data_IF_700143606617
#
_entry.id   IF_700143606617
#
_cell.length_a   1.000
_cell.length_b   1.000
_cell.length_c   1.000
_cell.angle_alpha   90.00
_cell.angle_beta   90.00
_cell.angle_gamma   90.00
#
_symmetry.space_group_name_H-M   'P 1'
#
loop_
_entity.id
_entity.type
_entity.pdbx_description
1 polymer ?
#
# COMPACT_ATOMS: atom_id res chain seq x y z
N UNK A 1 3.72 3.82 4.70
CA UNK A 1 3.22 2.64 5.89
C UNK A 1 2.14 1.95 5.89
N UNK A 2 1.66 0.91 6.30
CA UNK A 2 0.37 0.61 6.46
C UNK A 2 -0.41 0.81 8.05
N UNK A 3 -1.20 1.60 8.09
CA UNK A 3 -1.79 1.87 9.27
C UNK A 3 -2.49 0.74 10.14
N UNK A 4 -1.46 0.69 11.32
CA UNK A 4 -2.17 -0.15 12.43
C UNK A 4 -2.61 1.06 13.59
N UNK A 5 -3.86 0.62 13.88
CA UNK A 5 -4.14 1.29 15.36
C UNK A 5 -3.45 0.42 16.67
N UNK A 6 -3.17 1.55 17.59
CA UNK A 6 -3.21 0.69 19.11
C UNK A 6 -3.46 1.95 19.86
N UNK A 7 -3.29 1.08 21.20
CA UNK A 7 -3.60 1.79 22.45
C UNK A 7 -2.68 2.21 23.10
N UNK A 8 -1.96 0.85 23.36
CA UNK A 8 -1.12 0.52 24.53
C UNK A 8 0.20 -0.13 24.02
N UNK A 9 0.94 0.00 24.46
CA UNK A 9 2.68 -0.35 23.83
C UNK A 9 3.59 -0.53 25.45
N UNK A 10 4.94 -0.93 25.27
CA UNK A 10 5.49 -1.40 26.30
C UNK A 10 6.49 -0.77 25.32
N UNK A 11 7.97 -0.39 26.47
CA UNK A 11 9.25 0.11 25.76
C UNK A 11 10.10 -1.15 24.98
N UNK A 12 9.57 -2.06 25.78
CA UNK A 12 10.70 -2.94 24.89
C UNK A 12 10.04 -3.30 23.62
N UNK A 13 8.74 -3.54 23.50
CA UNK A 13 8.15 -3.53 21.81
C UNK A 13 8.63 -2.65 21.02
N UNK A 14 8.61 -1.40 21.62
CA UNK A 14 9.35 -0.17 20.54
C UNK A 14 10.48 0.02 20.74
N UNK A 15 11.76 -1.15 21.00
CA UNK A 15 12.73 -1.00 21.47
C UNK A 15 13.50 0.06 21.46
N UNK A 16 13.24 0.79 22.54
CA UNK A 16 13.47 2.04 23.12
C UNK A 16 13.51 1.85 24.56
N UNK A 17 15.02 2.54 25.38
CA UNK A 17 15.29 2.22 26.58
C UNK A 17 13.99 2.73 27.70
N UNK A 18 13.32 2.23 28.67
CA UNK A 18 12.42 2.77 29.07
C UNK A 18 12.53 4.45 29.85
N UNK A 19 13.54 4.63 30.55
CA UNK A 19 14.19 5.90 30.52
C UNK A 19 13.94 7.28 29.66
N UNK A 20 13.91 6.71 28.68
CA UNK A 20 13.94 7.91 27.15
C UNK A 20 12.42 7.97 27.19
N UNK A 21 11.57 7.18 27.80
CA UNK A 21 10.17 7.56 27.69
C UNK A 21 9.55 8.78 28.96
N UNK A 22 10.27 8.50 30.14
CA UNK A 22 10.20 9.85 31.32
C UNK A 22 10.26 11.16 30.17
N UNK A 23 11.83 11.01 29.47
CA UNK A 23 11.45 12.45 28.75
C UNK A 23 10.37 13.13 27.59
N UNK A 24 9.65 11.84 27.32
CA UNK A 24 8.82 11.96 26.30
C UNK A 24 7.20 12.32 27.44
N UNK A 25 7.81 12.38 28.07
CA UNK A 25 5.88 12.55 28.81
C UNK A 25 5.75 11.18 29.55
N UNK A 26 5.86 10.47 29.38
CA UNK A 26 5.29 8.64 30.06
C UNK A 26 5.91 8.80 31.53
N UNK A 27 5.45 8.77 32.19
CA UNK A 27 5.60 8.74 34.41
C UNK A 27 5.17 7.45 34.54
N UNK A 28 3.71 6.94 34.18
CA UNK A 28 3.42 5.80 34.94
C UNK A 28 2.21 4.92 33.77
N UNK A 29 1.87 3.61 34.15
CA UNK A 29 1.39 2.73 33.53
C UNK A 29 0.05 3.03 34.02
N UNK A 30 -0.51 1.45 32.96
CA UNK A 30 -2.01 1.94 33.00
C UNK A 30 -2.54 1.50 34.38
N UNK A 31 -2.13 0.77 35.74
CA UNK A 31 -2.35 0.73 36.54
C UNK A 31 -1.83 1.75 38.17
N UNK A 32 -1.71 2.87 37.41
CA UNK A 32 -0.79 4.34 37.85
C UNK A 32 -0.03 3.80 38.86
N UNK A 33 1.33 3.17 38.32
CA UNK A 33 2.46 2.71 39.24
C UNK A 33 3.41 3.83 38.09
N UNK A 34 4.53 3.82 38.95
CA UNK A 34 5.88 4.66 38.27
C UNK A 34 6.24 4.20 37.82
N UNK A 35 6.70 4.41 36.35
CA UNK A 35 7.46 3.54 35.05
C UNK A 35 8.95 3.50 35.53
N UNK A 36 9.10 1.96 36.01
CA UNK A 36 10.52 1.64 36.29
C UNK A 36 11.08 0.56 35.61
N UNK A 37 10.24 -0.24 34.41
CA UNK A 37 10.55 -1.52 34.00
C UNK A 37 10.29 -0.90 32.23
N UNK A 38 10.84 -1.82 31.42
CA UNK A 38 10.76 -1.75 30.18
C UNK A 38 9.32 -2.61 29.93
N UNK A 39 8.60 -3.78 30.89
CA UNK A 39 8.07 -4.74 30.47
C UNK A 39 6.67 -3.89 31.02
N UNK A 40 6.39 -2.43 31.44
CA UNK A 40 5.32 -2.34 31.85
C UNK A 40 4.24 -1.29 31.21
N UNK A 41 3.21 -1.87 31.04
CA UNK A 41 2.05 -1.48 29.75
C UNK A 41 1.89 0.06 30.01
N UNK A 42 2.20 0.97 28.75
CA UNK A 42 1.57 1.95 29.17
C UNK A 42 0.38 2.73 27.76
N UNK A 43 -0.21 3.72 27.50
CA UNK A 43 -1.35 4.34 27.37
C UNK A 43 -0.41 5.40 26.38
N UNK A 44 -0.78 4.86 24.79
CA UNK A 44 -0.06 5.59 23.93
C UNK A 44 -0.49 7.26 23.91
N UNK A 45 0.16 8.34 23.45
CA UNK A 45 -0.16 9.68 23.36
C UNK A 45 -1.06 9.90 22.58
N UNK A 46 -2.01 10.60 21.79
CA UNK A 46 -2.95 10.75 20.77
C UNK A 46 -2.23 10.79 19.19
N UNK A 47 -0.84 11.73 19.75
CA UNK A 47 -0.12 12.13 18.62
C UNK A 47 1.29 12.08 18.64
N UNK A 48 1.33 10.55 19.49
CA UNK A 48 2.59 9.60 19.48
C UNK A 48 2.40 8.57 18.58
N UNK A 49 3.94 8.34 17.38
CA UNK A 49 3.98 7.26 16.49
C UNK A 49 5.04 6.56 16.66
N UNK A 50 4.85 5.15 16.68
CA UNK A 50 6.02 3.89 16.34
C UNK A 50 6.30 3.90 15.09
N UNK A 51 7.35 3.83 14.48
CA UNK A 51 7.50 3.86 12.72
C UNK A 51 7.90 2.33 12.54
N UNK A 52 7.81 1.75 11.68
CA UNK A 52 8.63 0.67 11.40
C UNK A 52 9.98 0.86 10.80
N UNK A 53 11.13 -0.02 11.63
CA UNK A 53 12.57 -0.11 11.67
C UNK A 53 12.54 -0.18 9.84
N UNK A 54 12.09 -0.40 9.10
CA UNK A 54 12.45 -0.94 7.85
C UNK A 54 12.42 0.66 7.40
N UNK A 55 12.08 1.60 7.80
CA UNK A 55 12.20 3.49 7.06
C UNK A 55 13.18 4.39 8.09
N UNK A 56 13.82 3.23 9.42
CA UNK A 56 14.98 3.81 9.92
C UNK A 56 16.40 4.30 8.96
N UNK A 57 17.09 4.01 8.23
CA UNK A 57 17.94 4.07 7.65
C UNK A 57 17.19 5.65 6.60
N UNK A 58 15.91 5.41 6.15
CA UNK A 58 15.75 6.78 5.16
C UNK A 58 15.44 8.01 6.23
N UNK A 59 14.73 7.54 7.66
CA UNK A 59 14.60 9.13 8.14
C UNK A 59 15.91 9.67 8.60
N UNK A 60 17.43 8.43 8.89
CA UNK A 60 18.38 8.68 9.11
C UNK A 60 19.16 9.71 8.07
N UNK A 61 18.99 9.34 7.04
CA UNK A 61 19.72 9.89 5.94
C UNK A 61 18.90 11.36 5.45
N UNK A 62 17.20 11.18 5.61
CA UNK A 62 16.40 12.29 5.63
C UNK A 62 17.08 13.40 6.56
N UNK A 63 17.39 13.04 7.82
CA UNK A 63 18.03 13.86 8.73
C UNK A 63 19.28 14.56 8.72
N UNK A 64 19.81 13.46 8.17
CA UNK A 64 21.45 14.03 7.78
C UNK A 64 21.75 15.05 6.57
N UNK A 65 20.91 14.85 5.61
CA UNK A 65 20.40 15.31 4.74
C UNK A 65 19.95 16.85 4.84
N UNK A 66 19.33 17.52 5.70
CA UNK A 66 18.62 18.41 6.75
C UNK A 66 19.24 19.04 6.95
N UNK A 67 20.82 18.40 7.87
CA UNK A 67 21.42 19.10 8.32
C UNK A 67 22.48 19.96 7.82
N UNK A 68 22.78 18.79 6.68
CA UNK A 68 23.43 19.34 5.70
C UNK A 68 23.09 20.19 4.97
N UNK A 69 22.13 20.43 4.63
CA UNK A 69 21.57 21.92 3.94
C UNK A 69 21.19 22.88 4.64
N UNK A 70 20.79 22.99 6.18
CA UNK A 70 20.77 23.75 7.29
C UNK A 70 22.78 24.28 7.21
N UNK A 71 23.58 23.80 7.40
CA UNK A 71 24.55 24.21 7.45
C UNK A 71 25.60 24.89 5.99
N UNK A 72 25.39 23.47 5.42
CA UNK A 72 25.60 24.41 3.74
C UNK A 72 25.45 25.32 2.68
N UNK A 73 23.84 25.12 2.77
CA UNK A 73 23.36 25.73 1.89
C UNK A 73 22.64 27.57 2.82
N UNK A 74 22.16 27.00 4.03
CA UNK A 74 21.51 28.26 4.91
C UNK A 74 22.85 29.19 5.94
N UNK A 75 23.64 28.13 6.08
CA UNK A 75 24.57 28.92 6.86
C UNK A 75 24.23 28.29 8.07
N UNK A 76 22.79 27.71 8.10
CA UNK A 76 22.48 27.74 9.87
C UNK A 76 22.96 26.62 10.79
N UNK A 77 23.42 26.59 12.22
CA UNK A 77 23.47 24.87 12.68
C UNK A 77 22.56 23.73 12.28
N UNK A 78 23.38 22.83 12.49
CA UNK A 78 22.89 21.63 12.21
C UNK A 78 21.47 21.26 13.61
N UNK A 79 20.56 20.68 13.11
CA UNK A 79 19.21 20.89 14.25
C UNK A 79 18.99 19.24 14.52
N UNK A 80 19.56 18.10 13.89
CA UNK A 80 19.17 16.72 13.98
C UNK A 80 20.40 16.46 14.63
N UNK A 81 21.56 16.14 14.19
CA UNK A 81 22.43 15.72 14.67
C UNK A 81 22.17 13.72 14.68
N UNK A 82 21.47 13.84 14.06
CA UNK A 82 21.38 11.85 14.16
C UNK A 82 22.63 10.60 14.01
N UNK A 83 22.73 10.03 14.25
CA UNK A 83 23.82 8.95 14.16
C UNK A 83 23.09 7.78 13.97
N UNK A 84 22.28 7.69 15.11
CA UNK A 84 21.52 6.28 14.73
C UNK A 84 20.28 6.79 14.90
N UNK A 85 19.28 6.11 14.62
CA UNK A 85 18.02 5.63 14.50
C UNK A 85 17.03 6.23 15.41
N UNK A 86 17.59 6.09 17.17
CA UNK A 86 17.40 6.06 18.54
C UNK A 86 17.25 7.89 18.70
N UNK A 87 17.89 8.29 17.99
CA UNK A 87 18.66 9.82 18.02
C UNK A 87 17.42 11.01 17.60
N UNK A 88 16.50 9.68 17.14
CA UNK A 88 15.34 10.70 16.45
C UNK A 88 14.01 10.29 17.14
N UNK A 89 14.31 9.67 17.66
CA UNK A 89 12.79 9.58 19.21
C UNK A 89 12.88 10.63 20.01
N UNK A 90 11.39 11.47 20.17
CA UNK A 90 10.65 12.41 19.92
C UNK A 90 11.15 13.57 19.19
N UNK A 91 11.86 13.40 17.79
CA UNK A 91 11.28 14.23 16.59
C UNK A 91 9.88 14.06 16.37
N UNK A 92 9.75 15.72 15.69
CA UNK A 92 8.26 15.76 14.66
C UNK A 92 8.01 15.06 13.44
N UNK A 93 7.03 14.63 12.97
CA UNK A 93 6.96 14.21 12.00
C UNK A 93 5.63 14.60 11.75
N UNK A 94 5.35 14.63 10.42
CA UNK A 94 3.73 15.24 9.56
C UNK A 94 3.20 13.71 8.70
N UNK A 95 2.35 12.72 9.27
CA UNK A 95 1.93 12.05 8.71
C UNK A 95 0.50 13.16 7.85
N UNK A 96 0.91 12.43 6.67
CA UNK A 96 -0.26 12.45 5.23
C UNK A 96 -1.26 11.64 4.41
N UNK A 97 -1.95 11.44 4.64
CA UNK A 97 -2.75 10.65 3.88
C UNK A 97 -2.95 10.50 2.68
N UNK A 98 -2.64 10.34 1.95
CA UNK A 98 -2.95 9.66 0.12
C UNK A 98 -4.83 10.46 0.36
N UNK A 99 -4.47 11.18 -1.14
CA UNK A 99 -6.49 12.01 -1.60
C UNK A 99 -6.64 12.86 -0.44
N UNK A 100 -5.27 13.46 0.31
CA UNK A 100 -5.76 14.82 1.71
C UNK A 100 -4.63 15.60 1.25
N UNK A 101 -4.91 16.78 1.87
CA UNK A 101 -3.65 17.66 1.68
C UNK A 101 -3.83 18.57 3.07
N UNK A 102 -3.97 17.84 4.16
CA UNK A 102 -4.14 18.16 5.95
C UNK A 102 -3.27 17.47 6.53
N UNK A 103 -1.86 17.91 6.63
CA UNK A 103 -0.80 16.89 7.44
C UNK A 103 -1.50 17.13 9.14
N UNK A 104 -0.89 15.71 9.78
CA UNK A 104 -1.52 15.58 10.88
C UNK A 104 0.11 15.82 11.86
N UNK A 105 0.63 16.17 12.95
CA UNK A 105 1.44 16.64 13.23
C UNK A 105 1.60 15.37 14.28
N UNK A 106 2.94 14.72 14.55
CA UNK A 106 3.39 13.71 15.25
C UNK A 106 4.54 13.22 16.06
N UNK A 107 4.86 12.69 16.63
CA UNK A 107 5.75 12.70 17.58
C UNK A 107 6.79 11.29 17.24
N UNK A 108 7.75 10.90 17.24
CA UNK A 108 8.25 10.18 16.85
C UNK A 108 9.12 9.06 18.78
N UNK A 109 8.25 7.74 18.81
CA UNK A 109 7.89 7.09 20.47
C UNK A 109 9.23 6.40 20.25
N UNK A 110 9.35 5.66 19.25
CA UNK A 110 10.07 4.09 18.73
C UNK A 110 9.87 3.81 17.97
N UNK A 111 10.59 2.09 17.81
CA UNK A 111 10.44 1.90 16.12
C UNK A 111 10.27 -0.08 16.63
N UNK A 112 9.14 -0.27 15.57
CA UNK A 112 9.10 -1.76 15.37
C UNK A 112 9.28 -2.55 14.38
N UNK A 113 9.53 -3.70 14.51
CA UNK A 113 10.47 -4.37 13.46
C UNK A 113 9.17 -5.04 12.34
N UNK A 114 7.75 -4.89 12.61
CA UNK A 114 6.37 -4.88 11.78
C UNK A 114 6.62 -3.80 10.30
N UNK A 115 6.33 -4.02 9.15
CA UNK A 115 6.29 -3.37 8.13
C UNK A 115 5.00 -1.88 8.23
N UNK A 116 4.29 -1.99 9.50
CA UNK A 116 2.57 -1.24 9.76
C UNK A 116 3.81 0.06 10.51
N UNK A 117 2.75 1.10 10.22
CA UNK A 117 2.86 2.17 11.34
C UNK A 117 2.13 1.93 12.19
N UNK A 118 2.59 2.28 13.59
CA UNK A 118 1.39 1.61 15.02
C UNK A 118 1.71 3.58 15.14
N UNK A 119 -0.19 3.82 15.55
CA UNK A 119 -0.50 5.08 16.19
C UNK A 119 -1.86 4.98 17.15
N UNK A 120 -2.06 5.76 17.53
CA UNK A 120 -3.64 5.99 18.09
C UNK A 120 -4.89 6.26 16.95
N UNK A 121 -5.41 5.39 17.47
CA UNK A 121 -6.43 5.04 16.36
C UNK A 121 -7.36 6.62 15.71
N UNK A 122 -7.62 7.83 17.11
CA UNK A 122 -7.52 9.05 16.47
C UNK A 122 -6.33 9.38 15.35
N UNK A 123 -5.51 9.13 15.83
CA UNK A 123 -4.23 9.34 14.69
C UNK A 123 -4.83 9.21 13.57
N UNK A 124 -5.28 7.93 13.13
CA UNK A 124 -5.03 7.54 11.68
C UNK A 124 -6.33 8.22 11.53
N UNK A 125 -7.56 7.93 12.16
CA UNK A 125 -9.06 8.61 11.57
C UNK A 125 -8.50 10.21 11.42
N UNK A 126 -7.52 11.06 11.86
CA UNK A 126 -7.53 12.80 12.03
C UNK A 126 -6.88 13.12 10.06
N UNK A 127 -6.32 12.03 9.80
CA UNK A 127 -5.55 11.57 8.31
C UNK A 127 -6.76 10.88 7.74
N UNK A 128 -8.00 11.08 7.67
CA UNK A 128 -8.87 10.16 7.15
C UNK A 128 -8.87 8.69 6.90
N UNK A 129 -8.09 8.21 7.54
CA UNK A 129 -8.07 6.71 7.33
C UNK A 129 -8.73 5.89 8.37
N UNK A 130 -9.46 4.81 7.88
CA UNK A 130 -10.03 3.49 8.53
C UNK A 130 -9.21 2.45 8.96
N UNK A 131 -8.15 2.26 8.69
CA UNK A 131 -6.90 1.10 8.97
C UNK A 131 -7.46 -0.24 8.46
N UNK A 132 -8.44 0.09 7.28
CA UNK A 132 -8.51 -1.08 6.57
C UNK A 132 -7.79 -1.79 5.56
N UNK A 133 -6.36 -1.51 5.65
CA UNK A 133 -5.67 -1.69 4.68
C UNK A 133 -4.66 -0.32 4.10
N UNK A 134 -5.30 0.36 4.47
CA UNK A 134 -4.96 1.86 4.40
C UNK A 134 -3.18 1.86 4.68
N UNK A 135 -2.60 2.78 3.46
CA UNK A 135 -0.89 3.31 3.98
C UNK A 135 -0.85 4.87 3.52
N UNK A 136 -0.05 5.28 4.60
CA UNK A 136 0.32 6.15 4.62
C UNK A 136 2.03 7.39 4.32
N UNK A 137 1.92 8.45 4.21
CA UNK A 137 3.06 8.90 4.30
C UNK A 137 3.55 9.62 5.46
N UNK A 138 4.56 9.41 5.42
CA UNK A 138 5.38 10.45 7.09
C UNK A 138 6.59 10.42 6.44
N UNK A 139 6.75 12.03 6.52
CA UNK A 139 7.77 12.95 6.58
C UNK A 139 8.06 13.50 8.11
N UNK A 140 9.66 13.61 8.06
CA UNK A 140 10.15 14.68 9.38
C UNK A 140 9.32 15.76 8.83
N UNK A 141 9.29 16.98 9.74
CA UNK A 141 8.41 18.16 9.91
C UNK A 141 9.58 19.24 9.22
N UNK A 142 11.20 18.61 9.60
CA UNK A 142 11.94 20.35 9.00
C UNK A 142 11.66 19.89 7.60
N UNK A 143 11.56 18.51 7.37
CA UNK A 143 12.03 18.76 5.66
C UNK A 143 10.02 18.77 4.97
N UNK A 144 9.19 18.78 5.20
CA UNK A 144 8.40 19.59 5.00
C UNK A 144 8.12 20.91 5.03
N UNK A 145 8.68 21.66 5.71
CA UNK A 145 8.98 22.77 6.07
C UNK A 145 9.49 23.33 5.06
N UNK A 146 10.94 23.02 5.05
CA UNK A 146 11.96 23.72 3.90
C UNK A 146 11.93 23.60 2.71
N UNK A 147 11.70 22.30 2.11
CA UNK A 147 11.66 21.41 0.93
C UNK A 147 10.50 21.94 0.32
N UNK A 148 9.39 22.52 0.74
CA UNK A 148 8.02 22.02 0.35
C UNK A 148 7.97 23.92 -0.09
N UNK A 149 6.71 23.69 -1.34
CA UNK A 149 6.55 25.08 -2.09
C UNK A 149 5.68 24.69 -2.86
N UNK A 150 4.74 25.93 -2.99
CA UNK A 150 3.41 25.49 -3.90
C UNK A 150 3.76 25.98 -5.07
N UNK A 151 5.21 25.92 -5.32
CA UNK A 151 5.15 26.82 -6.62
C UNK A 151 5.56 25.04 -7.20
N UNK A 152 6.30 24.11 -6.57
CA UNK A 152 6.46 22.40 -7.17
C UNK A 152 5.43 21.77 -7.22
N UNK A 153 4.26 22.40 -7.16
CA UNK A 153 2.70 21.37 -7.15
C UNK A 153 2.77 21.20 -8.82
N UNK A 154 2.12 20.24 -9.47
CA UNK A 154 1.87 20.30 -10.65
C UNK A 154 0.46 21.31 -10.82
N UNK A 155 0.54 21.55 -11.83
CA UNK A 155 -0.66 23.12 -12.30
C UNK A 155 -2.01 21.84 -12.93
N UNK A 156 -1.47 20.60 -12.86
CA UNK A 156 -3.33 19.81 -13.94
C UNK A 156 -3.83 19.50 -12.40
N UNK A 157 -5.72 19.00 -13.09
CA UNK A 157 -6.37 18.62 -11.72
C UNK A 157 -5.85 17.16 -11.00
N UNK A 158 -5.82 17.38 -10.19
CA UNK A 158 -5.49 16.18 -8.65
C UNK A 158 -3.83 16.79 -8.12
N UNK A 159 -3.28 17.43 -9.11
CA UNK A 159 -2.27 17.77 -8.20
C UNK A 159 -1.83 18.47 -7.00
N UNK A 160 -3.07 19.25 -6.59
CA UNK A 160 -2.44 19.48 -5.27
C UNK A 160 -3.44 18.72 -4.42
N UNK A 161 -3.87 17.39 -4.47
CA UNK A 161 -3.62 16.39 -3.30
C UNK A 161 -2.43 15.73 -3.30
N UNK A 162 -2.27 15.04 -2.28
CA UNK A 162 -1.29 14.51 -1.67
C UNK A 162 0.30 15.10 -1.29
N UNK A 163 -0.09 16.49 -0.49
CA UNK A 163 0.65 17.22 -0.49
C UNK A 163 0.25 18.06 0.87
N UNK A 164 1.13 18.95 2.05
CA UNK A 164 0.71 19.32 3.26
C UNK A 164 0.61 20.92 3.36
N UNK A 165 -0.62 21.57 2.70
CA UNK A 165 -0.81 22.49 2.49
C UNK A 165 -1.47 22.99 3.70
N UNK A 166 -2.15 22.51 4.63
CA UNK A 166 -2.39 23.02 6.05
C UNK A 166 -1.61 21.47 7.28
N UNK A 167 -1.26 21.87 8.25
CA UNK A 167 -1.07 21.64 9.31
C UNK A 167 -1.62 21.46 10.19
N UNK A 168 -2.21 20.03 10.60
CA UNK A 168 -3.26 20.08 11.80
C UNK A 168 -1.98 19.95 13.09
N UNK A 169 -1.82 20.95 14.49
CA UNK A 169 -0.97 20.80 15.13
C UNK A 169 -1.77 19.49 16.72
N UNK A 170 -2.83 20.06 16.72
CA UNK A 170 -3.35 19.56 18.10
C UNK A 170 -4.85 18.97 17.84
N UNK A 171 -4.80 17.49 17.95
CA UNK A 171 -5.87 16.65 17.65
C UNK A 171 -7.37 16.99 18.58
N UNK A 172 -8.53 17.37 17.51
CA UNK A 172 -9.99 17.02 18.40
C UNK A 172 -10.57 16.23 18.35
N UNK A 173 -11.11 15.45 19.07
CA UNK A 173 -11.62 13.66 18.66
C UNK A 173 -12.72 14.09 17.97
N UNK A 174 -13.87 15.56 18.63
CA UNK A 174 -15.30 16.15 17.78
C UNK A 174 -14.78 16.45 16.30
N UNK A 175 -13.79 16.29 15.49
CA UNK A 175 -13.58 16.79 14.43
C UNK A 175 -13.12 15.50 13.69
N UNK A 176 -13.00 14.59 14.17
CA UNK A 176 -12.17 13.45 13.45
C UNK A 176 -13.76 12.71 12.73
N UNK A 177 -12.85 11.37 12.20
CA UNK A 177 -14.07 10.82 11.29
C UNK A 177 -14.91 9.51 12.65
N UNK A 178 -16.40 9.46 11.83
CA UNK A 178 -17.15 8.87 12.70
C UNK A 178 -16.88 7.21 13.23
N UNK A 179 -15.93 6.94 12.49
CA UNK A 179 -15.48 5.83 12.66
C UNK A 179 -14.51 5.28 13.89
N UNK A 180 -13.67 6.33 14.41
CA UNK A 180 -13.63 6.13 14.78
C UNK A 180 -13.97 6.41 16.48
N UNK A 181 -14.75 7.08 16.26
CA UNK A 181 -15.74 6.84 17.54
C UNK A 181 -16.77 5.89 18.05
N UNK A 182 -16.77 5.08 17.05
CA UNK A 182 -17.37 3.96 17.74
C UNK A 182 -16.24 2.45 18.40
N UNK A 183 -14.89 3.19 17.88
CA UNK A 183 -14.02 2.16 18.95
C UNK A 183 -14.56 1.58 20.64
N UNK A 184 -14.33 0.44 20.87
CA UNK A 184 -14.38 -0.09 22.49
C UNK A 184 -13.09 0.56 23.06
N UNK A 185 -13.83 1.22 24.16
CA UNK A 185 -12.88 1.60 25.07
C UNK A 185 -12.66 0.80 26.71
N UNK A 186 -13.54 -0.09 26.43
CA UNK A 186 -13.90 -0.94 27.77
C UNK A 186 -12.67 -1.78 27.93
N UNK A 187 -12.61 -1.82 29.31
CA UNK A 187 -11.40 -3.24 30.02
C UNK A 187 -11.88 -4.53 30.05
N UNK A 188 -13.38 -4.81 30.03
CA UNK A 188 -13.71 -6.23 30.24
C UNK A 188 -14.92 -5.57 29.41
N UNK A 189 -16.17 -6.69 28.86
CA UNK A 189 -17.33 -5.99 28.61
C UNK A 189 -18.25 -6.95 29.86
N UNK A 190 -19.35 -6.31 29.77
CA UNK A 190 -20.58 -6.56 30.95
C UNK A 190 -21.08 -7.67 30.08
N UNK A 191 -21.58 -8.51 31.84
CA UNK A 191 -22.26 -10.00 31.05
C UNK A 191 -23.58 -9.38 30.09
N UNK A 192 -24.54 -8.46 30.83
CA UNK A 192 -25.31 -8.34 29.16
C UNK A 192 -25.20 -8.61 28.14
N UNK A 193 -24.12 -7.49 27.65
CA UNK A 193 -23.95 -7.97 26.12
C UNK A 193 -22.75 -9.30 25.83
N UNK A 194 -22.93 -10.22 26.20
CA UNK A 194 -22.75 -11.52 25.79
C UNK A 194 -24.17 -12.58 25.92
N UNK A 195 -25.32 -11.75 26.72
CA UNK A 195 -26.38 -12.61 27.05
C UNK A 195 -27.19 -12.24 25.34
N UNK A 196 -27.15 -11.04 25.70
CA UNK A 196 -27.54 -10.31 24.19
C UNK A 196 -27.60 -10.70 22.94
N UNK A 197 -26.02 -11.07 22.73
CA UNK A 197 -25.60 -11.86 21.52
C UNK A 197 -26.18 -13.24 21.46
N UNK A 198 -26.60 -13.69 22.19
CA UNK A 198 -27.65 -14.86 22.44
C UNK A 198 -29.09 -14.98 21.24
N UNK A 199 -29.07 -13.57 21.00
CA UNK A 199 -30.61 -13.16 20.84
C UNK A 199 -30.35 -12.01 19.76
N UNK A 200 -28.99 -12.25 19.24
CA UNK A 200 -28.49 -11.15 18.10
C UNK A 200 -29.40 -10.18 17.64
N UNK A 201 -29.56 -9.51 18.68
CA UNK A 201 -29.56 -8.17 18.94
C UNK A 201 -28.72 -7.41 18.64
N UNK A 202 -29.41 -6.29 17.60
CA UNK A 202 -28.85 -4.91 17.03
C UNK A 202 -27.97 -4.05 17.65
N UNK A 203 -26.49 -4.17 17.42
CA UNK A 203 -25.39 -3.58 18.11
C UNK A 203 -26.13 -1.96 18.91
N UNK A 204 -26.77 -1.22 17.97
CA UNK A 204 -27.56 0.15 18.42
C UNK A 204 -28.15 -0.20 19.88
N UNK A 205 -28.44 -0.85 20.14
CA UNK A 205 -29.52 -0.91 21.32
C UNK A 205 -28.55 -0.99 22.26
N UNK A 206 -27.07 -1.63 22.32
CA UNK A 206 -26.67 -1.69 23.07
C UNK A 206 -25.43 -0.71 23.45
N UNK A 207 -25.33 0.34 22.42
CA UNK A 207 -24.40 1.42 22.64
C UNK A 207 -23.95 2.24 23.44
N UNK A 208 -25.51 2.56 24.10
CA UNK A 208 -24.91 2.95 24.98
C UNK A 208 -24.78 2.22 26.64
N UNK A 209 -24.47 1.33 26.27
CA UNK A 209 -24.61 0.19 27.91
C UNK A 209 -23.11 -0.19 27.52
N UNK A 210 -22.19 0.49 26.37
CA UNK A 210 -20.87 -0.18 26.22
C UNK A 210 -19.80 1.21 26.38
N UNK A 211 -19.08 1.18 26.47
CA UNK A 211 -17.97 2.28 26.79
C UNK A 211 -17.25 2.43 25.49
N UNK A 212 -17.84 3.23 24.61
CA UNK A 212 -17.28 3.47 23.14
C UNK A 212 -16.76 5.01 23.21
N UNK A 213 -15.98 5.30 22.26
CA UNK A 213 -15.40 6.67 22.54
C UNK A 213 -16.47 7.71 21.84
N UNK A 214 -17.50 7.82 21.45
CA UNK A 214 -18.97 8.60 21.24
C UNK A 214 -19.03 9.13 22.57
N UNK A 215 -19.74 8.12 23.51
CA UNK A 215 -19.93 8.13 24.57
C UNK A 215 -18.46 8.83 25.70
N UNK A 216 -17.64 9.29 25.22
CA UNK A 216 -16.78 9.83 26.51
C UNK A 216 -16.47 11.15 26.30
N UNK A 217 -17.08 11.73 24.26
CA UNK A 217 -16.94 12.80 23.87
C UNK A 217 -17.28 13.76 24.60
N UNK A 218 -16.26 15.10 24.83
CA UNK A 218 -16.85 16.48 25.55
C UNK A 218 -15.35 16.13 26.99
N UNK A 219 -14.97 14.98 27.77
CA UNK A 219 -14.43 14.79 27.86
C UNK A 219 -12.76 14.50 27.85
N UNK A 220 -11.90 14.66 28.99
CA UNK A 220 -10.55 14.14 28.69
C UNK A 220 -10.34 12.69 28.79
N UNK A 221 -11.27 11.76 28.97
CA UNK A 221 -11.58 10.32 28.90
C UNK A 221 -11.62 10.21 27.49
N UNK A 222 -12.25 10.96 26.41
CA UNK A 222 -12.25 10.73 24.76
C UNK A 222 -11.03 10.55 24.02
N UNK A 223 -9.72 11.23 25.39
CA UNK A 223 -8.61 11.33 24.24
C UNK A 223 -7.09 10.42 25.12
N UNK A 224 -7.86 9.96 26.51
CA UNK A 224 -7.12 9.12 27.27
C UNK A 224 -8.07 8.47 28.26
N UNK A 225 -7.24 7.68 28.80
CA UNK A 225 -7.84 6.17 29.57
C UNK A 225 -8.94 4.91 28.88
N UNK A 226 -8.32 4.78 27.70
CA UNK A 226 -8.60 3.40 26.61
C UNK A 226 -8.32 2.04 27.63
N UNK A 227 -9.06 1.46 27.20
CA UNK A 227 -8.88 -0.05 27.80
C UNK A 227 -8.51 -1.45 26.64
N UNK A 228 -8.54 -2.00 26.96
CA UNK A 228 -8.13 -3.13 25.93
C UNK A 228 -8.70 -4.62 26.50
N UNK A 229 -9.34 -5.38 26.08
CA UNK A 229 -9.73 -6.96 26.34
C UNK A 229 -8.31 -7.86 26.20
N UNK A 230 -7.72 -7.96 25.90
CA UNK A 230 -6.79 -9.00 25.63
C UNK A 230 -5.57 -8.82 25.32
N UNK A 231 -4.13 -9.50 26.15
CA UNK A 231 -3.14 -8.85 26.29
C UNK A 231 -2.13 -9.71 25.15
N UNK A 232 -1.45 -8.82 24.12
CA UNK A 232 -0.23 -9.64 23.23
C UNK A 232 1.23 -9.71 24.04
N UNK A 233 1.52 -10.44 23.77
CA UNK A 233 2.93 -10.52 24.44
C UNK A 233 4.10 -9.55 23.65
N UNK A 234 3.63 -9.47 22.53
CA UNK A 234 4.52 -8.29 21.28
C UNK A 234 3.71 -7.85 20.02
N UNK A 235 3.61 -6.36 20.05
CA UNK A 235 2.95 -5.71 19.14
C UNK A 235 3.23 -6.18 17.37
N UNK A 236 4.53 -7.01 17.04
CA UNK A 236 5.00 -7.24 16.46
C UNK A 236 5.37 -8.62 16.23
N UNK A 237 4.55 -9.70 17.02
CA UNK A 237 4.74 -11.01 17.19
C UNK A 237 4.16 -11.69 15.56
N UNK A 238 5.14 -11.86 14.71
CA UNK A 238 4.23 -12.24 13.74
C UNK A 238 5.20 -12.84 12.46
N UNK A 239 4.88 -13.13 11.31
CA UNK A 239 5.65 -13.61 9.99
C UNK A 239 6.00 -12.18 9.33
N UNK A 240 7.69 -11.60 9.82
CA UNK A 240 7.57 -9.72 9.04
C UNK A 240 7.39 -9.46 8.24
N UNK A 241 7.35 -10.94 7.13
CA UNK A 241 6.54 -10.23 5.76
C UNK A 241 6.15 -11.26 5.43
N UNK A 242 5.00 -11.27 4.60
CA UNK A 242 3.84 -11.98 3.67
C UNK A 242 4.56 -12.71 2.79
N UNK A 243 4.32 -14.27 2.82
CA UNK A 243 4.46 -15.20 1.97
C UNK A 243 4.19 -14.49 0.37
N UNK A 244 3.21 -13.97 0.47
CA UNK A 244 2.91 -13.15 -1.22
C UNK A 244 4.19 -12.86 -1.53
N UNK A 245 4.58 -11.73 -0.97
CA UNK A 245 5.94 -10.76 -1.32
C UNK A 245 7.06 -11.69 -1.47
N UNK A 246 7.24 -12.85 -0.99
CA UNK A 246 8.56 -14.05 -1.31
C UNK A 246 8.49 -14.43 -2.17
N UNK A 247 7.05 -15.18 -2.99
CA UNK A 247 6.55 -15.95 -3.96
C UNK A 247 6.67 -14.83 -5.14
N UNK A 248 7.96 -15.22 -6.33
CA UNK A 248 8.30 -14.70 -7.27
C UNK A 248 7.29 -15.09 -8.52
N UNK A 249 6.42 -16.20 -8.68
CA UNK A 249 6.17 -16.01 -10.04
C UNK A 249 4.79 -16.72 -9.61
N UNK A 250 3.59 -16.22 -10.74
CA UNK A 250 2.34 -16.21 -9.99
C UNK A 250 1.72 -17.53 -10.11
N UNK A 251 2.47 -18.58 -10.76
CA UNK A 251 2.09 -19.84 -10.42
C UNK A 251 2.71 -20.58 -8.86
N UNK A 252 3.54 -20.12 -8.21
CA UNK A 252 4.15 -20.34 -7.49
C UNK A 252 2.73 -19.69 -6.13
N UNK A 253 2.25 -18.37 -6.42
CA UNK A 253 1.65 -17.59 -5.83
C UNK A 253 0.02 -18.41 -5.88
N UNK A 254 -0.39 -18.81 -6.89
CA UNK A 254 -1.64 -19.62 -6.86
C UNK A 254 -1.36 -20.78 -6.13
N UNK A 255 -0.19 -21.80 -6.51
CA UNK A 255 -0.05 -22.71 -5.98
C UNK A 255 -0.15 -22.73 -4.59
N UNK A 256 0.35 -21.36 -3.98
CA UNK A 256 0.45 -21.48 -2.37
C UNK A 256 -0.91 -21.15 -2.13
N UNK A 257 -1.83 -20.76 -2.83
CA UNK A 257 -2.87 -19.80 -2.36
C UNK A 257 -4.08 -21.68 -2.51
N UNK A 258 -3.42 -22.41 -3.22
CA UNK A 258 -4.52 -23.19 -3.43
C UNK A 258 -4.06 -24.76 -2.44
N UNK A 259 -3.16 -24.78 -2.45
CA UNK A 259 -2.22 -25.67 -1.30
C UNK A 259 -3.10 -25.08 -0.15
N UNK A 260 -3.03 -23.64 0.59
CA UNK A 260 -3.26 -23.74 1.86
C UNK A 260 -4.69 -23.57 1.95
N UNK A 261 -5.78 -23.68 0.97
CA UNK A 261 -6.97 -24.25 0.70
C UNK A 261 -7.39 -25.16 0.97
N UNK A 262 -6.37 -26.30 0.25
CA UNK A 262 -6.45 -27.51 0.61
C UNK A 262 -6.23 -28.00 1.99
N UNK A 263 -5.68 -27.58 2.63
CA UNK A 263 -5.13 -27.61 4.44
C UNK A 263 -6.72 -27.42 5.22
N UNK A 264 -7.43 -26.47 4.63
CA UNK A 264 -8.19 -25.52 5.60
C UNK A 264 -9.18 -26.06 5.46
N UNK A 265 -9.87 -26.51 6.56
CA UNK A 265 -11.26 -27.04 7.08
C UNK A 265 -12.77 -26.43 5.91
N UNK A 266 -12.41 -24.96 6.58
CA UNK A 266 -13.75 -24.25 6.18
C UNK A 266 -13.12 -23.70 4.49
N UNK A 267 -12.23 -24.67 3.56
CA UNK A 267 -12.44 -24.09 2.26
C UNK A 267 -12.86 -25.10 0.74
N UNK A 268 -13.27 -24.73 0.19
CA UNK A 268 -13.71 -25.74 -0.64
C UNK A 268 -12.44 -25.65 -1.95
N UNK A 269 -11.59 -25.93 -2.21
CA UNK A 269 -10.76 -25.53 -3.49
C UNK A 269 -10.90 -25.61 -4.61
N UNK A 270 -12.18 -26.83 -4.93
CA UNK A 270 -12.80 -27.26 -6.07
C UNK A 270 -13.88 -25.66 -6.82
N UNK A 271 -14.14 -25.25 -5.58
CA UNK A 271 -14.83 -24.07 -5.38
C UNK A 271 -14.15 -22.76 -5.65
N UNK A 272 -12.79 -22.64 -5.41
CA UNK A 272 -12.27 -21.76 -5.11
C UNK A 272 -11.65 -21.74 -5.87
N UNK A 273 -10.92 -22.58 -6.89
CA UNK A 273 -10.21 -23.12 -8.23
C UNK A 273 -11.44 -22.91 -9.31
N UNK A 274 -12.27 -22.68 -9.24
CA UNK A 274 -13.25 -22.74 -10.26
C UNK A 274 -14.19 -21.08 -10.28
N UNK A 275 -13.66 -20.73 -8.97
CA UNK A 275 -13.94 -19.11 -8.94
C UNK A 275 -12.61 -18.06 -9.52
N UNK A 276 -11.66 -18.59 -9.51
CA UNK A 276 -10.40 -17.78 -9.75
C UNK A 276 -10.49 -18.00 -11.35
N UNK A 277 -10.75 -19.15 -12.11
CA UNK A 277 -10.37 -19.44 -13.59
C UNK A 277 -11.54 -18.47 -14.40
N UNK A 278 -13.31 -18.12 -13.48
CA UNK A 278 -14.28 -17.82 -14.32
C UNK A 278 -13.83 -16.36 -13.70
N UNK A 279 -13.60 -15.25 -12.84
CA UNK A 279 -13.32 -14.47 -12.38
C UNK A 279 -11.86 -13.03 -13.02
N UNK A 280 -11.11 -13.91 -12.94
CA UNK A 280 -9.55 -13.66 -13.03
C UNK A 280 -9.21 -14.14 -14.71
N UNK A 281 -9.16 -15.17 -15.05
CA UNK A 281 -8.07 -15.64 -16.07
C UNK A 281 -9.11 -15.74 -17.29
N UNK A 282 -10.57 -16.42 -17.21
CA UNK A 282 -11.40 -16.19 -18.54
C UNK A 282 -11.54 -14.99 -19.11
N UNK A 283 -11.76 -13.80 -17.92
CA UNK A 283 -11.83 -12.43 -18.13
C UNK A 283 -10.81 -11.85 -18.64
N UNK A 284 -9.35 -12.09 -18.49
CA UNK A 284 -8.33 -11.95 -19.18
C UNK A 284 -7.92 -12.36 -20.17
N UNK A 285 -7.84 -13.54 -20.63
CA UNK A 285 -7.62 -14.42 -21.65
C UNK A 285 -8.66 -13.56 -23.03
N UNK A 286 -9.68 -13.45 -23.23
CA UNK A 286 -10.86 -13.01 -23.52
C UNK A 286 -10.48 -11.23 -24.04
N UNK A 287 -10.21 -11.04 -22.86
CA UNK A 287 -9.57 -9.52 -23.08
C UNK A 287 -8.77 -9.01 -23.53
N UNK A 288 -7.74 -10.02 -23.75
CA UNK A 288 -6.12 -9.90 -23.55
C UNK A 288 -6.48 -10.20 -25.42
N UNK A 289 -7.05 -11.47 -26.01
CA UNK A 289 -7.44 -12.21 -27.08
C UNK A 289 -8.21 -10.55 -27.93
N UNK A 290 -8.95 -10.25 -27.20
CA UNK A 290 -9.98 -9.48 -28.32
C UNK A 290 -8.93 -8.14 -28.42
N UNK A 291 -8.42 -7.30 -27.57
CA UNK A 291 -7.20 -6.28 -27.50
C UNK A 291 -6.19 -6.86 -28.61
N UNK A 292 -5.42 -7.72 -28.72
CA UNK A 292 -4.76 -8.20 -29.49
C UNK A 292 -5.56 -7.92 -31.26
N UNK A 293 -6.62 -8.73 -31.09
CA UNK A 293 -7.25 -8.72 -33.15
C UNK A 293 -7.41 -7.33 -33.32
N UNK A 294 -7.42 -6.00 -32.22
CA UNK A 294 -8.06 -4.78 -32.67
C UNK A 294 -6.90 -3.64 -32.11
N UNK A 295 -5.87 -4.38 -31.59
CA UNK A 295 -4.95 -3.26 -31.18
C UNK A 295 -4.16 -2.36 -32.21
N UNK A 296 -3.41 -1.24 -31.91
CA UNK A 296 -3.01 0.01 -32.35
C UNK A 296 -1.86 -0.53 -32.37
N UNK A 297 -1.21 -0.47 -33.42
CA UNK A 297 0.39 0.02 -33.62
C UNK A 297 1.63 0.93 -32.86
N UNK A 298 2.23 0.82 -32.13
CA UNK A 298 3.37 2.28 -31.70
C UNK A 298 4.32 2.22 -32.32
N UNK A 299 4.91 3.42 -32.62
CA UNK A 299 6.62 3.29 -33.13
C UNK A 299 7.33 3.58 -32.03
N UNK A 300 7.96 3.20 -31.76
CA UNK A 300 9.28 3.06 -30.31
C UNK A 300 10.13 4.54 -30.50
N UNK A 301 9.93 4.91 -31.82
CA UNK A 301 11.13 5.83 -31.40
C UNK A 301 10.43 7.41 -31.49
N UNK A 302 9.17 7.71 -32.22
CA UNK A 302 8.14 9.08 -31.88
C UNK A 302 7.08 8.01 -31.68
N UNK A 303 6.60 7.58 -30.66
CA UNK A 303 5.58 7.35 -29.69
C UNK A 303 4.07 7.41 -30.83
N UNK A 304 4.22 7.33 -32.10
CA UNK A 304 3.21 7.42 -32.74
C UNK A 304 2.10 6.35 -33.07
N UNK A 305 1.00 6.15 -32.82
CA UNK A 305 0.25 5.19 -32.85
C UNK A 305 -0.65 4.92 -34.48
N UNK A 306 -0.48 3.94 -34.89
CA UNK A 306 -1.24 3.87 -36.19
C UNK A 306 -2.32 2.92 -35.64
N UNK A 307 -3.27 2.96 -36.87
CA UNK A 307 -4.72 1.80 -36.56
C UNK A 307 -4.55 0.47 -37.05
N UNK A 308 -3.30 0.59 -38.21
CA UNK A 308 -3.42 -0.47 -38.74
C UNK A 308 -1.53 -0.38 -39.06
N UNK A 309 -0.80 -1.33 -39.87
CA UNK A 309 0.38 -1.68 -39.99
C UNK A 309 0.66 -0.56 -41.05
N UNK A 310 1.41 -0.06 -41.68
CA UNK A 310 2.15 0.84 -42.92
C UNK A 310 2.94 -0.02 -43.79
N UNK A 311 2.68 -0.42 -44.94
CA UNK A 311 2.95 -1.24 -45.66
C UNK A 311 4.63 -1.35 -45.77
N UNK A 312 4.96 -0.04 -45.69
CA UNK A 312 6.27 0.13 -46.21
C UNK A 312 7.33 -0.85 -44.50
N UNK A 313 6.59 -1.43 -43.40
CA UNK A 313 7.31 -1.89 -42.15
C UNK A 313 7.84 -0.85 -41.30
N UNK A 314 8.30 0.23 -41.73
CA UNK A 314 8.44 1.32 -40.92
C UNK A 314 7.71 2.20 -41.26
N UNK A 315 8.12 3.32 -39.53
CA UNK A 315 7.38 4.27 -39.37
C UNK A 315 7.35 5.67 -40.34
N UNK A 316 6.31 5.48 -40.70
CA UNK A 316 5.90 6.87 -41.77
C UNK A 316 5.79 8.30 -41.54
N UNK A 317 5.50 8.45 -40.27
CA UNK A 317 5.37 9.80 -39.77
C UNK A 317 6.93 10.86 -39.50
N UNK A 318 6.41 11.86 -40.47
CA UNK A 318 7.04 13.01 -40.33
C UNK A 318 8.06 13.15 -39.11
N UNK A 319 9.51 13.23 -38.69
CA UNK A 319 10.31 13.56 -37.84
C UNK A 319 9.61 14.39 -37.28
N UNK A 320 8.93 14.72 -36.12
CA UNK A 320 9.09 15.77 -35.23
C UNK A 320 10.03 15.52 -34.18
N UNK A 321 11.28 15.21 -34.74
CA UNK A 321 12.54 15.92 -33.55
C UNK A 321 11.75 17.60 -33.48
N UNK A 322 11.35 17.85 -32.80
CA UNK A 322 10.97 19.57 -32.26
C UNK A 322 12.63 19.60 -32.03
N UNK A 323 13.39 20.34 -32.25
CA UNK A 323 14.51 21.01 -32.11
C UNK A 323 14.56 21.21 -30.66
N UNK A 324 15.80 20.43 -30.46
CA UNK A 324 16.17 20.66 -28.90
C UNK A 324 17.96 20.98 -29.03
N UNK A 325 18.16 22.01 -29.25
CA UNK A 325 19.77 22.39 -29.81
C UNK A 325 18.94 23.93 -30.95
N UNK A 326 20.64 24.36 -31.57
CA UNK A 326 20.01 25.74 -32.56
C UNK A 326 19.82 25.92 -33.52
N UNK A 327 18.52 25.18 -34.00
CA UNK A 327 17.37 24.81 -34.72
C UNK A 327 16.36 25.99 -34.43
N UNK A 328 16.27 26.52 -33.43
CA UNK A 328 15.53 28.15 -33.06
C UNK A 328 15.83 29.27 -33.80
N UNK A 329 16.87 28.54 -34.34
CA UNK A 329 17.55 30.23 -35.58
C UNK A 329 17.40 29.79 -36.88
N UNK A 330 15.99 29.07 -37.39
CA UNK A 330 15.59 29.11 -38.66
C UNK A 330 16.74 28.78 -39.73
N UNK A 331 17.90 27.75 -39.56
CA UNK A 331 18.22 27.21 -40.38
C UNK A 331 17.18 25.40 -40.89
N UNK A 332 16.89 25.72 -41.83
CA UNK A 332 15.95 24.62 -42.19
C UNK A 332 16.68 23.75 -43.05
N UNK A 333 17.85 22.96 -42.53
CA UNK A 333 18.83 22.31 -43.08
C UNK A 333 17.64 21.05 -43.87
N UNK A 334 17.72 20.92 -45.09
CA UNK A 334 16.67 20.02 -45.90
C UNK A 334 16.87 18.16 -46.18
N UNK A 335 16.46 17.95 -44.83
CA UNK A 335 15.74 16.39 -44.73
C UNK A 335 14.70 16.27 -43.57
N UNK A 336 13.08 16.52 -44.29
CA UNK A 336 12.11 16.03 -43.84
C UNK A 336 12.12 15.08 -43.56
N UNK A 337 12.65 14.12 -43.55
CA UNK A 337 12.63 12.39 -43.18
C UNK A 337 11.77 12.03 -42.45
N UNK A 338 11.14 10.91 -43.16
CA UNK A 338 10.13 9.72 -42.30
C UNK A 338 10.94 9.38 -41.12
N UNK A 339 10.49 9.05 -39.83
CA UNK A 339 11.23 8.72 -38.62
C UNK A 339 11.58 7.50 -38.96
N UNK A 340 11.37 6.66 -39.74
CA UNK A 340 11.56 5.17 -40.37
C UNK A 340 11.78 4.28 -38.89
N UNK A 341 11.64 4.87 -37.80
CA UNK A 341 11.37 3.90 -36.98
C UNK A 341 10.80 2.66 -36.44
N UNK A 342 11.22 1.20 -35.82
CA UNK A 342 10.21 0.18 -35.31
C UNK A 342 8.95 0.41 -34.92
N UNK A 343 8.24 -0.17 -35.28
CA UNK A 343 6.84 -1.00 -35.02
C UNK A 343 6.22 -1.62 -34.56
N UNK A 344 6.26 -1.54 -32.95
CA UNK A 344 5.73 -2.63 -32.14
C UNK A 344 4.04 -2.80 -31.98
N UNK A 345 3.61 -4.12 -31.79
CA UNK A 345 2.43 -4.43 -31.25
C UNK A 345 2.30 -3.62 -29.84
N UNK A 346 1.29 -3.30 -29.34
CA UNK A 346 1.03 -2.83 -27.95
C UNK A 346 0.52 -3.80 -27.31
N UNK A 347 0.01 -5.42 -27.80
CA UNK A 347 -0.20 -6.18 -27.05
C UNK A 347 0.36 -7.39 -27.73
N UNK A 348 1.50 -8.37 -27.25
CA UNK A 348 2.59 -9.13 -27.79
C UNK A 348 1.25 -10.16 -27.61
N UNK A 349 2.18 -11.59 -28.45
CA UNK A 349 1.60 -12.55 -28.60
C UNK A 349 1.62 -13.68 -26.94
N UNK A 350 2.61 -12.91 -26.60
CA UNK A 350 3.14 -13.85 -25.15
C UNK A 350 2.02 -13.26 -23.94
N UNK A 351 1.71 -12.01 -23.81
CA UNK A 351 0.66 -11.41 -23.24
C UNK A 351 -0.57 -12.36 -23.40
N UNK A 352 -1.17 -13.11 -24.02
CA UNK A 352 -2.42 -13.60 -24.69
C UNK A 352 -2.39 -14.95 -24.65
N UNK A 353 -0.57 -15.55 -24.67
CA UNK A 353 -0.40 -17.33 -24.03
C UNK A 353 -0.22 -17.18 -22.55
N UNK A 354 0.10 -16.17 -22.15
CA UNK A 354 0.65 -16.26 -20.56
C UNK A 354 0.09 -16.83 -19.53
N UNK A 355 -1.06 -16.46 -19.37
CA UNK A 355 -2.36 -17.45 -18.61
C UNK A 355 -3.00 -19.07 -18.57
N UNK A 356 -2.70 -19.52 -20.26
CA UNK A 356 -3.35 -20.58 -20.85
C UNK A 356 -2.70 -22.07 -19.92
N UNK A 357 -1.31 -21.33 -19.64
CA UNK A 357 -0.55 -22.96 -18.93
C UNK A 357 -0.84 -22.90 -17.41
N UNK A 358 -0.67 -21.57 -17.08
CA UNK A 358 -1.40 -21.84 -15.53
C UNK A 358 -3.03 -21.96 -15.15
N UNK A 359 -3.81 -21.86 -16.10
CA UNK A 359 -5.41 -21.71 -15.93
C UNK A 359 -5.01 -23.87 -16.29
N UNK A 360 -4.85 -24.28 -16.83
CA UNK A 360 -4.56 -25.82 -17.39
C UNK A 360 -4.28 -26.34 -16.32
N UNK A 361 -2.58 -26.00 -15.80
CA UNK A 361 -2.58 -26.59 -14.75
C UNK A 361 -2.99 -26.78 -13.37
N UNK A 362 -3.55 -25.63 -12.89
CA UNK A 362 -4.44 -25.23 -11.69
C UNK A 362 -6.02 -26.43 -12.34
N UNK A 363 -6.53 -26.49 -13.49
CA UNK A 363 -7.28 -27.38 -13.63
C UNK A 363 -7.26 -29.15 -13.59
N UNK A 364 -6.27 -29.29 -14.16
CA UNK A 364 -5.32 -31.08 -13.76
C UNK A 364 -5.37 -31.38 -12.32
N UNK A 365 -5.09 -30.35 -11.42
CA UNK A 365 -4.34 -30.25 -10.30
C UNK A 365 -5.25 -30.58 -8.81
N UNK A 366 -6.04 -29.44 -9.02
CA UNK A 366 -7.19 -29.22 -8.28
C UNK A 366 -8.73 -29.50 -8.82
N UNK A 367 -8.39 -29.41 -9.83
CA UNK A 367 -10.18 -29.84 -10.68
C UNK A 367 -11.07 -28.68 -10.79
N UNK A 368 -11.38 -28.15 -11.55
CA UNK A 368 -13.29 -27.13 -11.87
C UNK A 368 -14.29 -28.18 -12.07
N UNK A 369 -15.47 -27.24 -12.47
CA UNK A 369 -16.57 -27.97 -13.11
C UNK A 369 -16.30 -27.90 -13.94
N UNK A 370 -17.37 -28.83 -14.70
CA UNK A 370 -17.29 -29.27 -16.56
C UNK A 370 -17.80 -27.81 -17.02
N UNK A 371 -18.53 -27.27 -17.05
CA UNK A 371 -18.70 -25.91 -18.07
C UNK A 371 -17.27 -25.30 -17.87
N UNK A 372 -16.66 -24.61 -16.41
CA UNK A 372 -15.25 -23.61 -16.80
C UNK A 372 -14.44 -24.72 -17.32
N UNK A 373 -14.22 -26.18 -17.72
CA UNK A 373 -13.47 -26.78 -18.41
C UNK A 373 -13.49 -26.93 -19.50
N UNK A 374 -14.54 -26.76 -20.12
CA UNK A 374 -14.96 -26.64 -21.66
C UNK A 374 -14.45 -24.96 -21.91
N UNK A 375 -14.94 -24.10 -21.37
CA UNK A 375 -14.52 -22.78 -21.76
C UNK A 375 -13.39 -22.57 -22.04
N UNK A 376 -12.40 -23.09 -20.77
CA UNK A 376 -11.00 -22.68 -20.57
C UNK A 376 -10.45 -23.24 -21.94
N UNK A 377 -11.17 -24.86 -22.72
CA UNK A 377 -10.13 -25.61 -23.20
C UNK A 377 -10.59 -24.95 -24.66
N UNK A 378 -12.10 -24.32 -25.27
CA UNK A 378 -11.55 -23.61 -26.12
C UNK A 378 -11.29 -22.15 -26.52
N UNK A 379 -11.12 -21.43 -25.62
CA UNK A 379 -10.64 -20.44 -25.49
C UNK A 379 -8.94 -20.75 -25.46
N UNK A 380 -8.84 -21.78 -25.07
CA UNK A 380 -7.32 -21.85 -25.44
C UNK A 380 -6.94 -22.69 -26.93
N UNK A 381 -8.35 -23.59 -27.55
CA UNK A 381 -7.97 -24.05 -28.96
C UNK A 381 -8.33 -22.59 -29.99
N UNK A 382 -8.78 -21.45 -29.56
CA UNK A 382 -9.20 -20.55 -30.27
C UNK A 382 -7.86 -19.72 -30.49
N UNK A 383 -7.00 -19.71 -29.24
CA UNK A 383 -6.06 -18.92 -28.94
C UNK A 383 -4.73 -19.58 -29.98
N UNK A 384 -4.68 -20.68 -29.97
CA UNK A 384 -3.93 -21.78 -30.69
C UNK A 384 -4.30 -21.29 -32.25
N UNK A 385 -5.45 -21.53 -32.78
CA UNK A 385 -5.80 -21.28 -34.31
C UNK A 385 -5.37 -19.85 -34.83
N UNK A 386 -5.81 -18.71 -33.90
CA UNK A 386 -5.22 -18.14 -34.41
C UNK A 386 -3.84 -17.03 -34.57
N UNK A 387 -2.84 -17.94 -33.78
CA UNK A 387 -1.63 -17.74 -33.98
C UNK A 387 -0.32 -18.97 -34.79
N UNK A 388 -1.07 -20.30 -35.04
CA UNK A 388 -0.62 -21.22 -35.79
C UNK A 388 -1.22 -20.98 -37.09
N UNK A 389 -0.22 -21.07 -38.11
CA UNK A 389 -0.52 -20.97 -39.35
C UNK A 389 -0.72 -22.76 -39.78
N UNK A 390 -1.41 -23.26 -40.42
CA UNK A 390 -1.49 -24.52 -40.73
C UNK A 390 -1.01 -25.47 -41.52
N UNK A 391 -0.28 -24.19 -42.64
CA UNK A 391 0.82 -24.31 -43.53
C UNK A 391 2.08 -24.20 -43.29
N UNK A 392 2.48 -23.84 -42.08
CA UNK A 392 4.34 -23.26 -41.09
C UNK A 392 4.05 -24.23 -40.11
N UNK A 393 3.98 -25.38 -39.62
CA UNK A 393 3.88 -26.37 -38.52
C UNK A 393 5.53 -26.60 -38.05
N UNK A 394 6.14 -25.91 -36.98
CA UNK A 394 7.62 -26.50 -36.80
C UNK A 394 6.93 -27.67 -35.51
N UNK A 395 6.94 -29.04 -36.35
CA UNK A 395 6.42 -30.70 -35.37
C UNK A 395 7.96 -31.09 -34.77
N UNK A 396 7.71 -31.93 -33.36
CA UNK A 396 8.80 -32.12 -32.43
C UNK A 396 8.98 -33.46 -32.79
N UNK A 397 10.09 -33.87 -33.08
CA UNK A 397 10.14 -35.71 -32.78
C UNK A 397 9.01 -36.51 -32.07
N UNK A 398 9.20 -35.99 -30.94
CA UNK A 398 7.85 -36.95 -29.92
C UNK A 398 6.10 -36.73 -30.74
N UNK A 399 6.27 -35.76 -32.11
CA UNK A 399 4.76 -35.90 -32.54
C UNK A 399 4.67 -36.91 -33.45
N UNK A 400 5.76 -37.69 -33.76
CA UNK A 400 5.75 -38.58 -34.52
C UNK A 400 5.85 -40.20 -34.44
N UNK A 401 6.34 -40.38 -32.70
CA UNK A 401 6.51 -41.63 -32.45
C UNK A 401 5.09 -41.57 -31.27
#
# INVERSE_FOLDING_TARGET
MSDVPITHFTADEISVPWPRLLDLGYSHDIDGNALESGTQMMEIFPQDFIVSKSGADFFLRTAKYLDDLLERFYGLPRFYNAEVAEDLVGQLLIGLAPHTSGGVLSRIIGWSNSSGGYAHTLFHASKRRNCDGDEDAIMLLMDGLLNFSKKILPANRGGQMDAPLVLTTRLNPTEVDKEALNVDAAWYYPSSFYEASKQQVHPKVLEKELDIIENRLGNVSAVRGYGYTHDTRCIDEGPALSAYKTLETMVDKMNGQLRLGGRLRAVDVKNVASSVVRSHFLPDLRGNLVAFTRQKIRCVSCGHSYRRMPLSGQCIQSNKKAAYGLGSHGVSGGDRGTCKGNLALTVSQGAVRKYIKVTKHVMETYGVDHYTKQNVEWLAASVESLFNNDKAKQLLLSDFL
#
